data_IF_969592924231
#
_entry.id   IF_969592924231
#
_cell.length_a   1.000
_cell.length_b   1.000
_cell.length_c   1.000
_cell.angle_alpha   90.00
_cell.angle_beta   90.00
_cell.angle_gamma   90.00
#
_symmetry.space_group_name_H-M   'P 1'
#
loop_
_entity.id
_entity.type
_entity.pdbx_description
1 polymer ?
#
# COMPACT_ATOMS: atom_id res chain seq x y z
N UNK A 1 12.41 -2.92 32.35
CA UNK A 1 13.54 -2.99 31.28
C UNK A 1 13.58 -3.04 29.56
N UNK A 2 13.74 -1.44 29.47
CA UNK A 2 13.37 -0.82 28.27
C UNK A 2 14.27 -1.16 27.64
N UNK A 3 13.71 -2.59 26.44
CA UNK A 3 15.06 -3.22 25.29
C UNK A 3 15.86 -1.91 24.70
N UNK A 4 17.00 -1.58 24.57
CA UNK A 4 17.36 -0.53 23.44
C UNK A 4 17.64 -0.89 22.18
N UNK A 5 17.01 -0.55 21.48
CA UNK A 5 16.98 -0.53 19.97
C UNK A 5 18.22 -0.21 19.31
N UNK A 6 18.55 -1.08 18.74
CA UNK A 6 19.64 -1.44 17.89
C UNK A 6 19.68 -1.20 16.62
N UNK A 7 20.44 0.49 16.53
CA UNK A 7 19.92 1.14 15.28
C UNK A 7 20.74 1.19 14.12
N UNK A 8 21.75 0.61 13.99
CA UNK A 8 22.31 -0.27 12.75
C UNK A 8 21.57 -1.33 12.36
N UNK A 9 21.50 -1.75 13.11
CA UNK A 9 20.56 -3.26 12.90
C UNK A 9 19.09 -2.48 12.27
N UNK A 10 18.30 -2.16 12.73
CA UNK A 10 17.12 -1.12 12.44
C UNK A 10 17.18 -0.64 11.16
N UNK A 11 18.44 0.16 10.83
CA UNK A 11 18.83 1.14 9.66
C UNK A 11 18.75 -0.08 8.49
N UNK A 12 19.73 -1.53 8.46
CA UNK A 12 19.82 -2.41 7.67
C UNK A 12 18.94 -2.86 7.51
N UNK A 13 17.73 -3.12 8.26
CA UNK A 13 16.64 -3.78 7.92
C UNK A 13 15.59 -3.11 7.08
N UNK A 14 15.41 -1.90 7.74
CA UNK A 14 15.08 -0.94 6.83
C UNK A 14 15.23 -0.96 5.63
N UNK A 15 16.51 -0.26 5.39
CA UNK A 15 17.02 -0.39 3.57
C UNK A 15 16.80 -1.70 2.69
N UNK A 16 17.34 -2.44 3.33
CA UNK A 16 17.06 -3.94 2.91
C UNK A 16 15.44 -3.69 2.19
N UNK A 17 14.01 -3.67 3.33
CA UNK A 17 13.02 -3.53 2.92
C UNK A 17 12.91 -2.63 1.71
N UNK A 18 13.09 -1.42 2.15
CA UNK A 18 12.69 -0.92 1.17
C UNK A 18 13.06 -1.07 -0.58
N UNK A 19 14.52 -1.23 -0.34
CA UNK A 19 15.00 -1.64 -1.42
C UNK A 19 14.75 -2.80 -2.39
N UNK A 20 14.20 -4.35 -1.31
CA UNK A 20 13.71 -5.38 -1.96
C UNK A 20 12.19 -5.26 -1.98
N UNK A 21 11.76 -4.60 -1.28
CA UNK A 21 10.40 -4.98 -1.31
C UNK A 21 8.92 -3.27 -1.69
N UNK A 22 9.63 -2.39 -0.94
CA UNK A 22 8.85 -1.22 -1.20
C UNK A 22 8.98 -0.54 -2.27
N UNK A 23 10.43 -0.37 -2.93
CA UNK A 23 10.50 0.20 -3.95
C UNK A 23 9.65 -0.41 -5.22
N UNK A 24 10.15 -1.59 -5.89
CA UNK A 24 9.87 -2.16 -6.83
C UNK A 24 8.45 -2.13 -6.89
N UNK A 25 7.17 -2.15 -5.61
CA UNK A 25 5.97 -2.16 -5.72
C UNK A 25 5.60 -0.51 -6.01
N UNK A 26 6.28 0.23 -5.35
CA UNK A 26 6.39 2.05 -5.98
C UNK A 26 6.19 2.06 -7.57
N UNK A 27 7.35 1.35 -7.78
CA UNK A 27 7.36 1.57 -9.27
C UNK A 27 6.14 0.76 -10.31
N UNK A 28 5.42 -0.32 -9.92
CA UNK A 28 4.54 -0.48 -10.55
C UNK A 28 3.29 0.19 -9.92
N UNK A 29 3.18 0.95 -8.81
CA UNK A 29 2.19 1.74 -8.64
C UNK A 29 1.83 2.97 -9.72
N UNK A 30 3.18 3.57 -9.90
CA UNK A 30 3.32 4.53 -10.77
C UNK A 30 3.06 4.37 -12.14
N UNK A 31 2.92 3.43 -12.69
CA UNK A 31 2.66 2.95 -14.30
C UNK A 31 0.91 3.13 -13.70
N UNK A 32 0.32 2.86 -12.69
CA UNK A 32 -1.14 3.19 -13.06
C UNK A 32 -1.74 4.65 -12.87
N UNK A 33 -2.19 4.82 -13.95
CA UNK A 33 -2.85 5.90 -14.47
C UNK A 33 -4.06 6.40 -13.06
N UNK A 34 -3.50 6.21 -11.98
CA UNK A 34 -4.58 6.45 -10.94
C UNK A 34 -5.13 8.11 -10.85
N UNK A 35 -5.73 8.73 -11.81
CA UNK A 35 -6.46 10.25 -10.97
C UNK A 35 -7.27 10.08 -10.11
N UNK A 36 -7.40 10.99 -9.13
CA UNK A 36 -8.56 11.56 -8.28
C UNK A 36 -9.39 11.92 -9.20
N UNK A 37 -10.56 11.61 -8.32
CA UNK A 37 -11.85 11.62 -9.18
C UNK A 37 -12.37 12.98 -9.56
N UNK A 38 -11.48 14.12 -9.37
CA UNK A 38 -11.51 15.49 -9.81
C UNK A 38 -11.08 15.73 -10.96
N UNK A 39 -10.28 14.76 -11.55
CA UNK A 39 -9.43 14.97 -12.61
C UNK A 39 -9.87 13.88 -13.68
N UNK A 40 -10.86 12.83 -13.29
CA UNK A 40 -11.21 12.31 -13.94
C UNK A 40 -12.63 11.03 -13.27
N UNK A 41 -13.93 11.94 -14.43
CA UNK A 41 -14.80 11.60 -14.09
C UNK A 41 -15.41 10.00 -14.15
N UNK A 42 -15.29 9.43 -15.14
CA UNK A 42 -15.04 8.25 -15.06
C UNK A 42 -13.92 6.98 -14.60
N UNK A 43 -13.23 7.57 -13.46
CA UNK A 43 -12.10 6.71 -12.31
C UNK A 43 -12.94 5.25 -12.50
N UNK A 44 -14.05 5.45 -11.65
CA UNK A 44 -14.87 4.16 -11.78
C UNK A 44 -15.14 3.11 -12.57
N UNK A 45 -14.90 3.40 -13.57
CA UNK A 45 -14.82 2.74 -14.79
C UNK A 45 -13.43 2.13 -15.61
N UNK A 46 -12.54 3.48 -15.37
CA UNK A 46 -11.36 3.23 -15.91
C UNK A 46 -10.30 2.23 -14.47
N UNK A 47 -11.33 2.41 -13.87
CA UNK A 47 -11.00 0.94 -13.10
C UNK A 47 -9.30 0.82 -12.23
N UNK A 48 -8.66 2.14 -12.65
CA UNK A 48 -6.90 2.35 -11.70
C UNK A 48 -6.85 2.51 -10.50
N UNK A 49 -7.94 3.19 -10.07
CA UNK A 49 -7.96 3.20 -8.55
C UNK A 49 -8.55 1.62 -7.90
N UNK A 50 -8.94 0.33 -8.33
CA UNK A 50 -9.49 -0.59 -8.10
C UNK A 50 -7.80 -1.22 -7.99
N UNK A 51 -7.37 -0.89 -9.42
CA UNK A 51 -5.74 -1.47 -9.53
C UNK A 51 -5.08 -0.93 -8.67
N UNK A 52 -5.05 0.33 -8.02
CA UNK A 52 -3.91 0.86 -7.56
C UNK A 52 -4.33 0.04 -5.92
N UNK A 53 -5.68 0.04 -5.78
CA UNK A 53 -5.72 0.11 -3.61
C UNK A 53 -5.60 -2.09 -3.77
N UNK A 54 -5.82 -2.73 -4.91
CA UNK A 54 -5.29 -4.25 -4.56
C UNK A 54 -4.05 -4.01 -5.14
N UNK A 55 -3.32 -3.38 -5.64
CA UNK A 55 -1.69 -3.59 -5.61
C UNK A 55 -1.11 -3.05 -4.00
N UNK A 56 -1.49 -2.14 -3.06
CA UNK A 56 -1.31 -1.79 -2.15
C UNK A 56 -1.23 -3.05 -0.94
N UNK A 57 -2.99 -3.69 -1.08
CA UNK A 57 -3.36 -4.74 -0.11
C UNK A 57 -2.92 -5.59 -0.20
N UNK A 58 -2.78 -6.36 -1.97
CA UNK A 58 -1.61 -7.40 -1.54
C UNK A 58 -0.17 -7.33 -1.32
N UNK A 59 0.68 -5.90 -1.25
CA UNK A 59 1.65 -5.48 -1.12
C UNK A 59 1.77 -5.82 1.03
N UNK A 60 0.82 -5.40 1.19
CA UNK A 60 0.51 -5.02 2.70
C UNK A 60 0.60 -6.87 3.39
N UNK A 61 -0.36 -7.69 2.57
CA UNK A 61 -0.69 -9.03 2.76
C UNK A 61 0.60 -9.67 2.95
N UNK A 62 1.59 -9.57 1.77
CA UNK A 62 3.00 -10.35 1.97
C UNK A 62 4.22 -9.75 2.84
N UNK A 63 3.50 -8.35 3.79
CA UNK A 63 4.57 -8.10 4.79
C UNK A 63 4.27 -9.05 6.49
N UNK A 64 3.31 -9.65 6.31
CA UNK A 64 2.76 -10.37 7.35
C UNK A 64 2.89 -9.78 8.45
N UNK A 65 2.29 -9.19 8.89
CA UNK A 65 2.09 -8.13 9.94
C UNK A 65 1.01 -8.39 10.91
N UNK A 66 2.19 -9.11 12.04
CA UNK A 66 1.51 -9.79 13.06
C UNK A 66 0.16 -9.29 13.96
N UNK A 67 -0.99 -9.88 13.60
CA UNK A 67 -2.10 -9.48 14.53
C UNK A 67 -3.00 -8.47 13.54
N UNK A 68 -2.53 -8.18 12.51
CA UNK A 68 -2.91 -7.05 11.45
C UNK A 68 -4.23 -7.78 10.65
N UNK A 69 -5.28 -6.67 10.70
CA UNK A 69 -6.07 -7.18 9.37
C UNK A 69 -6.08 -6.44 8.03
N UNK A 70 -6.13 -6.56 6.74
CA UNK A 70 -6.23 -5.47 5.94
C UNK A 70 -7.09 -5.67 4.97
N UNK A 71 -7.61 -5.10 4.92
CA UNK A 71 -9.18 -4.82 4.40
C UNK A 71 -9.40 -3.69 3.29
N UNK A 72 -10.44 -3.43 2.38
CA UNK A 72 -10.28 -3.13 1.13
C UNK A 72 -12.31 -2.69 1.52
N UNK A 73 -12.65 -1.21 1.97
CA UNK A 73 -13.44 -1.26 1.98
C UNK A 73 -14.18 -0.47 1.08
N UNK A 74 -14.96 -0.84 0.43
CA UNK A 74 -15.86 0.29 -0.55
C UNK A 74 -17.55 0.69 -0.37
N UNK A 75 -17.44 1.69 -0.69
CA UNK A 75 -18.78 2.56 -0.05
C UNK A 75 -19.41 2.87 -1.51
N UNK A 76 -20.58 3.00 -1.57
CA UNK A 76 -21.32 3.33 -3.22
C UNK A 76 -20.74 4.96 -3.00
N UNK A 77 -20.81 5.43 -4.59
CA UNK A 77 -20.15 6.63 -5.16
C UNK A 77 -19.11 7.12 -4.33
N UNK A 78 -18.24 6.34 -3.55
CA UNK A 78 -16.82 6.87 -2.89
C UNK A 78 -15.79 5.80 -3.34
N UNK A 79 -14.66 6.60 -3.29
CA UNK A 79 -13.22 5.82 -3.41
C UNK A 79 -13.01 4.76 -2.40
N UNK A 80 -12.73 3.78 -3.01
CA UNK A 80 -12.27 2.55 -1.95
C UNK A 80 -10.55 2.70 -0.71
N UNK A 81 -11.41 2.25 -0.04
CA UNK A 81 -10.46 2.87 1.34
C UNK A 81 -9.59 1.22 1.48
N UNK A 82 -8.54 1.29 1.71
CA UNK A 82 -7.19 0.32 2.13
C UNK A 82 -6.95 0.25 4.11
N UNK A 83 -8.00 -0.33 4.68
CA UNK A 83 -7.67 -0.32 5.87
C UNK A 83 -6.79 -0.92 6.88
N UNK A 84 -6.00 -1.02 7.38
CA UNK A 84 -4.94 -1.36 8.20
C UNK A 84 -4.91 -1.32 9.45
N UNK A 85 -5.36 -2.53 10.71
CA UNK A 85 -5.72 -2.38 11.73
C UNK A 85 -4.88 -3.45 12.93
#
# INVERSE_FOLDING_TARGET
>A
MQKKVDTPALRNFIERVWNESALPELVEYVRIPNKSPAFDREWRANGHMERAITLFATWAQRQELNRATIEIQRIEQRTPLLLID
#
